data_IF_200620181106
#
_entry.id   IF_200620181106
#
_cell.length_a   1.000
_cell.length_b   1.000
_cell.length_c   1.000
_cell.angle_alpha   90.00
_cell.angle_beta   90.00
_cell.angle_gamma   90.00
#
_symmetry.space_group_name_H-M   'P 1'
#
loop_
_entity.id
_entity.type
_entity.pdbx_description
1 polymer ?
#
# COMPACT_ATOMS: atom_id res chain seq x y z
N UNK A 1 5.85 -17.98 -5.32
CA UNK A 1 6.05 -17.61 -4.24
C UNK A 1 7.52 -16.61 -3.72
N UNK A 2 8.30 -16.81 -4.37
CA UNK A 2 9.85 -16.77 -3.66
C UNK A 2 10.12 -15.14 -4.32
N UNK A 3 10.00 -14.45 -5.27
CA UNK A 3 10.26 -13.12 -6.05
C UNK A 3 9.51 -12.06 -4.98
N UNK A 4 8.69 -11.89 -4.60
CA UNK A 4 8.64 -10.68 -4.02
C UNK A 4 9.27 -10.41 -2.31
N UNK A 5 8.93 -11.71 -1.88
CA UNK A 5 9.59 -11.92 -0.32
C UNK A 5 11.00 -11.56 -0.74
N UNK A 6 11.50 -12.03 -1.70
CA UNK A 6 12.72 -11.90 -1.93
C UNK A 6 13.16 -10.31 -2.26
N UNK A 7 12.31 -9.60 -2.92
CA UNK A 7 12.61 -8.17 -3.07
C UNK A 7 12.33 -7.28 -2.07
N UNK A 8 11.73 -7.37 -1.55
CA UNK A 8 11.66 -6.84 -0.20
C UNK A 8 12.62 -6.77 0.89
N UNK A 9 12.97 -8.48 1.13
CA UNK A 9 14.52 -8.78 2.15
C UNK A 9 15.21 -8.17 1.08
N UNK A 10 15.32 -7.93 -0.15
CA UNK A 10 16.44 -7.32 -0.74
C UNK A 10 16.66 -5.45 -0.69
N UNK A 11 15.36 -4.96 -0.66
CA UNK A 11 15.18 -4.09 -0.52
C UNK A 11 15.56 -3.33 1.03
N UNK A 12 15.86 -3.68 1.98
CA UNK A 12 15.45 -3.82 3.37
C UNK A 12 16.96 -4.70 3.78
N UNK A 13 16.98 -5.42 3.32
CA UNK A 13 19.15 -5.84 3.58
C UNK A 13 19.93 -4.14 3.96
N UNK A 14 20.75 -4.27 5.11
CA UNK A 14 21.24 -3.38 5.63
C UNK A 14 22.58 -2.73 4.48
N UNK A 15 22.60 -3.84 3.39
CA UNK A 15 23.61 -3.33 2.57
C UNK A 15 23.14 -2.36 0.93
N UNK A 16 21.72 -2.87 1.12
CA UNK A 16 21.06 -1.70 -0.09
C UNK A 16 21.54 -0.31 0.20
N UNK A 17 21.10 -0.01 0.39
CA UNK A 17 21.34 1.79 1.40
C UNK A 17 23.30 2.00 1.30
N UNK A 18 23.87 0.78 1.78
CA UNK A 18 25.54 1.08 1.72
C UNK A 18 26.06 1.87 0.77
N UNK A 19 26.85 2.75 0.99
CA UNK A 19 27.74 3.34 -0.38
C UNK A 19 26.81 4.42 -0.74
N UNK A 20 25.77 4.81 -0.56
CA UNK A 20 24.91 5.43 -1.53
C UNK A 20 25.27 6.96 -2.31
N UNK A 21 26.29 7.22 -1.28
CA UNK A 21 26.66 8.58 -1.86
C UNK A 21 27.87 8.19 -2.69
N UNK A 22 28.59 7.16 -2.74
CA UNK A 22 29.36 6.95 -4.04
C UNK A 22 28.78 6.53 -5.00
N UNK A 23 27.23 5.87 -5.30
CA UNK A 23 26.60 5.42 -6.67
C UNK A 23 26.36 6.79 -7.19
N UNK A 24 26.22 6.15 -8.40
CA UNK A 24 25.61 7.16 -9.51
C UNK A 24 24.70 7.64 -9.40
N UNK A 25 23.98 8.60 -10.31
CA UNK A 25 22.67 8.86 -9.85
C UNK A 25 21.66 8.27 -10.60
N UNK A 26 22.10 7.78 -11.71
CA UNK A 26 21.14 6.68 -12.29
C UNK A 26 20.92 5.43 -11.33
N UNK A 27 22.22 5.10 -10.49
CA UNK A 27 21.74 3.67 -9.86
C UNK A 27 20.50 4.42 -8.79
N UNK A 28 20.33 5.75 -7.99
CA UNK A 28 20.04 6.16 -6.71
C UNK A 28 18.27 5.99 -7.17
N UNK A 29 18.17 6.38 -8.84
CA UNK A 29 17.08 6.81 -9.55
C UNK A 29 17.05 5.19 -9.48
N UNK A 30 17.45 4.39 -9.94
CA UNK A 30 16.92 2.90 -10.28
C UNK A 30 16.64 2.31 -9.04
N UNK A 31 17.21 2.03 -8.19
CA UNK A 31 16.70 2.04 -6.42
C UNK A 31 15.55 2.88 -6.29
N UNK A 32 15.38 4.05 -6.39
CA UNK A 32 14.33 4.75 -5.95
C UNK A 32 13.05 4.31 -7.12
N UNK A 33 13.07 4.04 -7.86
CA UNK A 33 12.01 3.47 -9.13
C UNK A 33 11.42 2.24 -8.19
N UNK A 34 12.49 0.96 -7.95
CA UNK A 34 12.23 -0.59 -7.49
C UNK A 34 11.69 -0.34 -5.87
N UNK A 35 11.93 0.84 -5.30
CA UNK A 35 11.22 0.78 -3.81
C UNK A 35 9.94 1.56 -3.88
N UNK A 36 9.70 2.11 -4.84
CA UNK A 36 8.35 2.83 -4.81
C UNK A 36 7.40 2.12 -5.49
N UNK A 37 7.83 0.81 -6.65
CA UNK A 37 6.90 0.24 -6.93
C UNK A 37 6.52 -0.61 -5.76
N UNK A 38 7.50 -1.32 -4.90
CA UNK A 38 7.31 -2.50 -4.03
C UNK A 38 6.71 -2.12 -2.77
N UNK A 39 6.24 -0.30 -2.33
CA UNK A 39 5.66 0.22 -1.69
C UNK A 39 4.16 0.38 -1.94
N UNK A 40 3.87 1.13 -3.42
CA UNK A 40 2.75 0.75 -3.77
C UNK A 40 2.07 -0.04 -4.01
N UNK A 41 2.45 -1.22 -4.35
CA UNK A 41 1.70 -2.62 -3.85
C UNK A 41 1.46 -3.41 -2.33
N UNK A 42 2.17 -2.66 -1.84
CA UNK A 42 1.84 -2.36 0.11
C UNK A 42 0.91 -1.73 0.08
N UNK A 43 0.67 -0.44 -0.15
CA UNK A 43 0.02 0.82 -0.22
C UNK A 43 -1.40 0.22 -0.78
N UNK A 44 -1.28 -0.86 -2.09
CA UNK A 44 -2.46 -1.07 -3.12
C UNK A 44 -3.19 -2.15 -1.59
N UNK A 45 -2.17 -3.21 -1.39
CA UNK A 45 -2.90 -4.19 -0.37
C UNK A 45 -3.74 -3.40 0.66
N UNK A 46 -3.10 -2.69 1.71
CA UNK A 46 -3.48 -1.75 2.62
C UNK A 46 -4.61 -0.90 2.51
N UNK A 47 -5.14 -0.31 1.26
CA UNK A 47 -6.48 -0.01 0.92
C UNK A 47 -7.20 -0.75 0.29
N UNK A 48 -6.79 -2.06 -0.39
CA UNK A 48 -7.76 -3.04 -0.49
C UNK A 48 -8.70 -3.50 1.31
N UNK A 49 -7.51 -3.82 1.98
CA UNK A 49 -7.80 -4.22 3.59
C UNK A 49 -8.86 -3.30 4.23
N UNK A 50 -8.36 -1.84 4.14
CA UNK A 50 -9.77 -0.73 4.93
C UNK A 50 -10.63 -0.67 4.24
N UNK A 51 -11.04 -1.10 3.14
CA UNK A 51 -12.05 -0.57 2.05
C UNK A 51 -12.90 -1.89 2.89
N UNK A 52 -12.15 -2.93 2.90
CA UNK A 52 -13.13 -4.68 3.51
C UNK A 52 -13.58 -4.17 4.92
N UNK A 53 -12.33 -3.76 5.88
CA UNK A 53 -12.83 -3.26 7.11
C UNK A 53 -13.96 -2.59 7.31
N UNK A 54 -14.23 -1.37 6.48
CA UNK A 54 -15.17 -0.08 6.29
C UNK A 54 -16.22 -0.77 6.28
N UNK A 55 -16.32 -1.66 5.38
CA UNK A 55 -17.65 -2.42 4.66
C UNK A 55 -17.79 -3.15 5.81
N UNK A 56 -17.36 -3.82 6.44
CA UNK A 56 -17.78 -5.32 7.45
C UNK A 56 -18.15 -4.21 8.85
N UNK A 57 -17.66 -3.64 9.07
CA UNK A 57 -17.81 -2.41 10.43
C UNK A 57 -19.09 -1.89 10.47
N UNK A 58 -19.31 -1.40 9.15
CA UNK A 58 -20.90 -0.47 8.35
C UNK A 58 -21.96 -1.99 8.84
N UNK A 59 -21.57 -2.61 7.98
CA UNK A 59 -22.67 -3.80 8.07
C UNK A 59 -22.89 -4.37 9.69
N UNK A 60 -22.27 -4.29 10.64
CA UNK A 60 -22.24 -4.55 11.86
C UNK A 60 -22.91 -3.59 12.83
N UNK A 61 -23.01 -2.17 12.37
CA UNK A 61 -23.24 -1.07 12.79
C UNK A 61 -24.97 -1.15 12.25
N UNK A 62 -25.14 -1.49 11.15
CA UNK A 62 -26.48 -1.20 10.44
C UNK A 62 -26.86 -2.82 11.25
N UNK A 63 -26.59 -3.72 11.73
CA UNK A 63 -27.48 -4.65 12.17
C UNK A 63 -27.91 -4.83 12.92
N UNK A 64 -26.74 -3.79 14.12
CA UNK A 64 -27.11 -3.00 15.32
C UNK A 64 -28.15 -2.03 15.56
N UNK A 65 -27.88 -1.19 14.90
CA UNK A 65 -29.27 -0.26 14.56
C UNK A 65 -30.53 -0.94 14.09
N UNK A 66 -30.56 -2.15 13.72
CA UNK A 66 -32.04 -2.48 12.96
C UNK A 66 -32.22 -1.87 11.13
N UNK A 67 -31.43 -1.49 11.28
CA UNK A 67 -31.18 -0.83 9.26
C UNK A 67 -31.55 -1.84 8.29
N UNK A 68 -32.16 -1.24 7.03
CA UNK A 68 -32.69 -1.79 6.03
C UNK A 68 -31.14 -1.87 4.99
N UNK A 69 -31.11 -3.34 4.90
CA UNK A 69 -29.80 -3.82 3.91
C UNK A 69 -29.51 -2.83 2.52
N UNK A 70 -30.26 -2.31 1.99
CA UNK A 70 -30.20 -1.36 1.04
C UNK A 70 -29.27 -0.09 1.49
N UNK A 71 -29.97 -0.09 2.83
CA UNK A 71 -28.57 1.54 3.15
C UNK A 71 -26.86 1.14 3.63
N UNK A 72 -26.67 0.22 3.16
CA UNK A 72 -25.32 0.02 3.00
C UNK A 72 -24.60 0.33 1.53
N UNK A 73 -25.68 -0.08 1.03
CA UNK A 73 -25.54 -0.11 -0.49
C UNK A 73 -24.99 1.31 -1.32
N UNK A 74 -26.16 2.21 -0.58
CA UNK A 74 -26.19 3.94 -0.39
C UNK A 74 -25.29 4.63 0.05
N UNK A 75 -24.47 3.86 1.48
CA UNK A 75 -23.57 4.64 1.91
C UNK A 75 -22.26 4.05 1.70
N UNK A 76 -21.79 3.13 0.54
CA UNK A 76 -20.35 3.33 0.05
C UNK A 76 -19.60 3.61 -0.45
N UNK A 77 -20.03 4.70 -0.79
CA UNK A 77 -19.23 5.80 -1.45
C UNK A 77 -19.08 6.66 -0.72
N UNK A 78 -19.81 7.13 0.75
CA UNK A 78 -19.25 7.60 2.02
C UNK A 78 -17.95 7.07 2.53
N UNK A 79 -18.27 5.38 2.79
CA UNK A 79 -17.64 4.44 3.79
C UNK A 79 -16.50 4.15 2.70
N UNK A 80 -16.36 4.04 1.97
CA UNK A 80 -15.18 3.97 0.68
C UNK A 80 -14.18 5.39 0.83
N UNK A 81 -15.06 6.70 0.95
CA UNK A 81 -14.39 8.10 0.45
C UNK A 81 -13.09 8.31 1.72
N UNK A 82 -13.44 7.22 2.78
CA UNK A 82 -12.59 7.15 3.84
C UNK A 82 -11.79 9.19 4.12
N UNK A 83 -12.12 9.39 5.47
CA UNK A 83 -10.90 10.48 6.30
C UNK A 83 -9.62 9.14 6.83
N UNK A 84 -8.73 9.21 5.06
CA UNK A 84 -7.78 9.07 5.25
C UNK A 84 -7.16 10.55 5.94
N UNK A 85 -7.06 10.44 6.90
CA UNK A 85 -5.82 10.83 7.56
C UNK A 85 -4.71 11.16 6.73
N UNK A 86 -4.98 11.78 5.20
CA UNK A 86 -3.81 12.31 4.80
C UNK A 86 -2.76 12.79 5.94
N UNK A 87 -1.52 11.76 6.63
CA UNK A 87 -0.48 12.21 7.35
C UNK A 87 -0.10 12.88 6.16
N UNK A 88 0.72 13.98 6.54
CA UNK A 88 0.89 15.46 5.73
C UNK A 88 1.70 14.73 4.25
N UNK A 89 1.01 14.69 3.49
CA UNK A 89 1.29 14.06 1.67
C UNK A 89 3.03 14.81 1.35
N UNK A 90 3.45 13.71 1.92
CA UNK A 90 5.06 14.14 1.35
C UNK A 90 5.53 14.76 0.20
N UNK A 91 4.59 15.47 -1.26
CA UNK A 91 4.84 15.38 -1.98
C UNK A 91 4.95 14.64 -3.05
N UNK A 92 4.69 13.72 -2.47
CA UNK A 92 5.03 12.14 -3.63
C UNK A 92 3.41 12.36 -4.33
N UNK A 93 3.30 12.19 -5.93
CA UNK A 93 1.75 11.91 -6.46
C UNK A 93 1.88 10.17 -6.09
N UNK A 94 0.52 9.57 -5.42
CA UNK A 94 0.77 8.60 -5.35
C UNK A 94 0.83 8.11 -6.96
N UNK A 95 1.58 6.80 -6.73
CA UNK A 95 1.48 6.05 -8.17
C UNK A 95 0.06 5.13 -8.39
N UNK A 96 -0.87 5.84 -9.03
CA UNK A 96 -2.34 5.54 -8.94
C UNK A 96 -3.05 3.96 -9.25
N UNK A 97 -1.86 3.45 -10.45
CA UNK A 97 -1.92 2.30 -10.31
C UNK A 97 -0.55 1.38 -10.06
N UNK A 98 -0.18 1.04 -9.37
CA UNK A 98 0.66 -0.37 -9.13
C UNK A 98 0.79 -0.82 -10.02
N UNK A 99 2.08 -1.29 -10.98
CA UNK A 99 1.82 -2.19 -12.25
C UNK A 99 1.71 -3.64 -11.79
N UNK A 100 0.52 -3.72 -11.70
CA UNK A 100 0.54 -5.81 -11.34
C UNK A 100 0.19 -6.78 -12.38
N UNK A 101 0.75 -5.80 -13.34
CA UNK A 101 1.36 -7.28 -14.81
C UNK A 101 2.88 -7.78 -14.27
N UNK A 102 3.83 -7.17 -13.27
CA UNK A 102 4.94 -8.02 -12.77
C UNK A 102 4.58 -8.99 -11.61
N UNK A 103 4.38 -10.25 -12.26
CA UNK A 103 4.14 -11.47 -11.59
C UNK A 103 3.51 -11.54 -10.34
N UNK A 104 2.21 -11.42 -10.74
CA UNK A 104 1.16 -11.84 -10.04
C UNK A 104 1.15 -11.71 -8.05
N UNK A 105 0.71 -10.32 -8.03
CA UNK A 105 0.80 -10.18 -6.15
C UNK A 105 -1.04 -10.58 -5.27
N UNK A 106 -1.89 -10.92 -6.67
CA UNK A 106 -2.89 -11.74 -6.17
C UNK A 106 -2.88 -12.97 -4.80
N UNK A 107 -1.76 -13.39 -4.83
CA UNK A 107 -1.95 -14.77 -3.56
C UNK A 107 -1.91 -14.56 -2.40
N UNK A 108 -1.53 -13.22 -1.72
CA UNK A 108 -1.82 -12.37 -0.45
C UNK A 108 -3.02 -11.56 -0.34
N UNK A 109 -2.90 -10.83 -1.47
CA UNK A 109 -4.83 -10.36 -1.23
C UNK A 109 -5.64 -11.20 -1.86
N UNK A 110 -5.87 -11.96 -2.86
CA UNK A 110 -7.02 -12.87 -3.14
C UNK A 110 -7.10 -13.86 -1.84
N UNK A 111 -5.99 -14.06 -0.95
CA UNK A 111 -6.08 -15.24 0.16
C UNK A 111 -7.32 -14.51 1.21
N UNK A 112 -6.72 -13.27 1.51
CA UNK A 112 -7.39 -12.38 2.42
C UNK A 112 -8.64 -11.75 2.09
N UNK A 113 -8.44 -11.26 1.12
CA UNK A 113 -10.01 -10.61 0.18
C UNK A 113 -10.16 -11.27 -0.91
N UNK A 114 -10.56 -12.67 -0.31
CA UNK A 114 -11.49 -13.56 -1.25
C UNK A 114 -12.96 -12.94 -1.46
N UNK A 115 -13.29 -12.48 -2.66
CA UNK A 115 -14.50 -11.66 -3.10
C UNK A 115 -15.82 -12.62 -2.62
N UNK A 116 -15.70 -13.77 -1.95
CA UNK A 116 -16.90 -14.51 -1.72
C UNK A 116 -17.54 -13.87 -0.08
N UNK A 117 -16.01 -12.97 0.65
CA UNK A 117 -17.08 -12.67 1.88
C UNK A 117 -17.90 -11.62 1.45
N UNK A 118 -17.72 -10.31 0.75
CA UNK A 118 -19.11 -9.32 0.41
C UNK A 118 -20.01 -10.12 -0.33
N UNK A 119 -19.66 -10.72 -1.07
CA UNK A 119 -20.79 -11.72 -1.50
C UNK A 119 -21.66 -11.90 -0.96
N UNK A 120 -21.12 -13.05 0.01
CA UNK A 120 -22.18 -13.75 1.28
C UNK A 120 -22.19 -13.24 2.50
N UNK A 121 -22.36 -11.90 2.33
CA UNK A 121 -22.52 -10.83 3.82
C UNK A 121 -23.48 -10.86 4.36
N UNK A 122 -24.80 -10.96 3.61
CA UNK A 122 -25.91 -11.57 3.91
C UNK A 122 -26.49 -12.76 4.53
N UNK A 123 -25.64 -13.67 4.22
CA UNK A 123 -25.78 -15.10 4.42
C UNK A 123 -24.61 -15.37 5.88
N UNK A 124 -24.06 -14.35 6.48
CA UNK A 124 -22.81 -14.37 7.67
C UNK A 124 -23.36 -14.05 8.92
N UNK A 125 -23.60 -14.19 9.85
CA UNK A 125 -23.78 -14.22 11.29
C UNK A 125 -23.10 -13.00 11.77
N UNK A 126 -23.43 -12.50 13.03
CA UNK A 126 -22.32 -11.51 13.07
C UNK A 126 -21.14 -11.72 14.08
N UNK A 127 -20.96 -13.01 14.59
CA UNK A 127 -19.79 -13.57 15.27
C UNK A 127 -19.01 -14.02 13.95
N UNK A 128 -19.59 -14.60 13.00
CA UNK A 128 -18.17 -15.12 11.71
C UNK A 128 -18.22 -13.13 11.14
N UNK A 129 -18.27 -12.26 11.27
CA UNK A 129 -18.14 -11.28 10.76
C UNK A 129 -17.52 -10.66 11.52
N UNK A 130 -17.18 -10.43 12.70
CA UNK A 130 -16.17 -10.07 13.73
C UNK A 130 -14.84 -11.02 14.05
N UNK A 131 -15.03 -12.14 13.31
CA UNK A 131 -14.18 -12.96 13.68
C UNK A 131 -13.42 -12.40 12.08
N UNK A 132 -13.96 -12.30 11.02
CA UNK A 132 -13.24 -11.88 10.01
C UNK A 132 -12.45 -10.83 9.97
N UNK A 133 -12.98 -9.35 10.51
CA UNK A 133 -12.62 -8.00 10.41
C UNK A 133 -11.33 -8.35 11.98
N UNK A 134 -11.43 -9.28 12.81
CA UNK A 134 -9.79 -9.67 13.70
C UNK A 134 -8.96 -10.24 12.36
N UNK A 135 -9.45 -10.93 11.26
CA UNK A 135 -8.35 -11.54 10.88
C UNK A 135 -7.65 -10.27 9.71
N UNK A 136 -8.78 -9.79 9.20
CA UNK A 136 -8.14 -8.44 8.36
C UNK A 136 -7.23 -7.23 9.03
N UNK A 137 -7.84 -6.99 9.81
CA UNK A 137 -7.27 -6.57 11.42
C UNK A 137 -5.55 -6.67 11.54
N UNK A 138 -5.28 -7.92 11.94
CA UNK A 138 -4.01 -8.80 11.51
C UNK A 138 -3.25 -8.62 10.27
N UNK A 139 -4.06 -8.75 9.89
CA UNK A 139 -3.34 -8.64 7.99
C UNK A 139 -2.79 -7.13 7.21
N UNK A 140 -3.75 -6.46 7.87
CA UNK A 140 -3.30 -4.83 8.00
C UNK A 140 -2.26 -3.98 8.89
N UNK A 141 -2.38 -4.62 9.89
CA UNK A 141 -1.06 -4.51 10.65
C UNK A 141 0.18 -5.26 10.11
N UNK A 142 0.20 -5.91 9.27
CA UNK A 142 1.39 -7.11 9.02
C UNK A 142 1.95 -6.17 7.92
N UNK A 143 1.16 -5.36 6.76
CA UNK A 143 0.80 -4.96 5.58
C UNK A 143 1.77 -3.40 6.44
N UNK A 144 1.28 -2.93 6.99
CA UNK A 144 1.57 -1.75 7.59
C UNK A 144 2.84 -1.97 8.17
N UNK A 145 3.19 -2.85 8.49
CA UNK A 145 4.43 -3.24 9.45
C UNK A 145 5.77 -3.17 8.33
N UNK A 146 4.85 -4.16 7.38
CA UNK A 146 5.97 -4.29 5.96
C UNK A 146 6.53 -2.94 5.02
N UNK A 147 5.51 -1.94 5.02
CA UNK A 147 5.34 -1.00 4.17
C UNK A 147 6.11 0.27 5.00
N UNK A 148 6.37 0.67 6.39
CA UNK A 148 7.08 1.72 7.07
C UNK A 148 8.62 1.65 6.70
N UNK A 149 9.37 0.34 6.78
CA UNK A 149 10.52 0.44 6.34
C UNK A 149 11.06 0.53 5.07
N UNK A 150 10.43 0.49 4.26
CA UNK A 150 10.00 0.91 2.66
C UNK A 150 10.06 2.20 2.95
N UNK A 151 9.27 3.12 3.40
CA UNK A 151 8.78 4.49 3.46
C UNK A 151 10.59 5.13 3.92
N UNK A 152 10.88 4.64 5.04
CA UNK A 152 12.06 5.45 5.39
C UNK A 152 13.43 4.83 4.47
N UNK A 153 13.48 3.96 3.57
CA UNK A 153 13.93 3.75 2.50
C UNK A 153 14.00 4.83 1.47
N UNK A 154 12.96 4.80 1.12
CA UNK A 154 12.38 5.72 0.07
C UNK A 154 12.77 7.11 0.76
N UNK A 155 12.84 7.50 1.68
CA UNK A 155 13.41 9.30 2.47
C UNK A 155 14.20 9.35 2.57
N UNK A 156 15.34 7.90 2.42
CA UNK A 156 16.50 7.67 2.36
C UNK A 156 16.87 8.38 1.06
N UNK A 157 16.35 7.82 0.09
CA UNK A 157 16.95 7.99 -1.51
C UNK A 157 16.16 9.07 -1.82
N UNK A 158 15.43 9.72 -1.26
CA UNK A 158 14.49 10.88 -1.81
C UNK A 158 15.47 12.40 -1.37
N UNK A 159 16.14 12.17 -0.13
CA UNK A 159 17.55 12.90 0.19
C UNK A 159 18.16 12.83 -0.37
N UNK A 160 18.91 11.89 -0.44
CA UNK A 160 19.99 11.91 -1.48
C UNK A 160 20.01 12.12 -2.79
N UNK A 161 19.00 11.69 -3.24
CA UNK A 161 18.22 12.72 -4.62
C UNK A 161 18.45 13.96 -4.70
N UNK A 162 17.59 15.04 -3.41
CA UNK A 162 17.41 16.19 -3.24
C UNK A 162 19.07 16.89 -2.65
N UNK A 163 19.94 16.20 -2.43
CA UNK A 163 21.37 16.99 -2.13
C UNK A 163 21.93 16.94 -4.01
N UNK A 164 22.09 15.96 -4.54
CA UNK A 164 22.24 15.65 -5.64
C UNK A 164 22.37 16.94 -6.42
N UNK A 165 20.47 17.44 -6.68
CA UNK A 165 20.18 18.43 -7.02
C UNK A 165 20.61 19.92 -6.29
N UNK A 166 20.67 19.94 -5.20
CA UNK A 166 21.07 21.25 -4.54
C UNK A 166 22.28 22.08 -5.10
N UNK A 167 23.42 20.28 -5.23
CA UNK A 167 24.56 20.74 -5.03
C UNK A 167 25.05 20.60 -6.83
N UNK A 168 24.16 20.63 -7.88
CA UNK A 168 24.46 20.30 -8.68
C UNK A 168 25.51 19.00 -9.78
N UNK A 169 25.21 17.93 -8.71
CA UNK A 169 25.89 16.43 -9.28
C UNK A 169 24.90 15.87 -10.19
N UNK A 170 23.68 16.30 -9.66
CA UNK A 170 22.60 16.16 -11.20
C UNK A 170 21.75 17.06 -11.64
N UNK A 171 21.96 17.26 -12.81
CA UNK A 171 20.45 18.06 -13.35
C UNK A 171 19.26 17.18 -13.54
N UNK A 172 18.01 18.12 -13.00
CA UNK A 172 16.89 18.03 -13.45
C UNK A 172 16.00 17.74 -14.12
N UNK A 173 16.22 18.47 -15.38
CA UNK A 173 16.67 18.72 -17.09
C UNK A 173 16.71 17.03 -17.64
N UNK A 174 17.65 16.29 -17.44
CA UNK A 174 17.56 14.76 -17.51
C UNK A 174 16.58 13.82 -17.48
N UNK A 175 15.43 14.16 -16.63
CA UNK A 175 14.30 13.62 -16.51
C UNK A 175 13.93 13.48 -17.42
N UNK A 176 13.58 15.13 -18.42
CA UNK A 176 12.96 15.47 -19.55
C UNK A 176 13.32 14.47 -20.38
N UNK A 177 14.89 14.49 -20.36
CA UNK A 177 15.44 13.97 -22.12
C UNK A 177 15.48 12.33 -22.46
N UNK A 178 14.70 11.25 -21.28
CA UNK A 178 14.95 10.32 -21.15
C UNK A 178 13.29 9.68 -21.72
N UNK A 179 12.55 10.17 -22.63
CA UNK A 179 11.23 10.04 -23.16
C UNK A 179 11.43 8.62 -23.98
#
# INVERSE_FOLDING_TARGET
>A
MPQNKRRLDHILDAGYLADLRARSTDEVRSMRAETREEEALLSYERRMLHGRLAILTKELERRARGEDAGTLLELLPSILSGDEQRGPSRGSLPLNDPNLDFAHPHRRVTKLVSDDTIANLPSLDETEIRRIIGELEGAEHEVSAQRRPLLDVLDSLNEELARRYQTGEADPSDVLAGG
#
